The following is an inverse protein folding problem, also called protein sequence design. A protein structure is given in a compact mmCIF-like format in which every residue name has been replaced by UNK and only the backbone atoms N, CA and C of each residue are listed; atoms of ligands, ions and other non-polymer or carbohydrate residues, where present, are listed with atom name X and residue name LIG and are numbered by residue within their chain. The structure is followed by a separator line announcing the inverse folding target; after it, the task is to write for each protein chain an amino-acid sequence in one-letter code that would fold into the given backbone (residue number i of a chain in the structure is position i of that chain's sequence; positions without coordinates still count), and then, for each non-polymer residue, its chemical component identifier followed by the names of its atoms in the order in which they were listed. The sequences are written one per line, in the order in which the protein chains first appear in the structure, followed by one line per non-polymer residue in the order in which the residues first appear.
data_IF_447702476264
#
_entry.id   IF_447702476264
#
_cell.length_a   1.000
_cell.length_b   1.000
_cell.length_c   1.000
_cell.angle_alpha   90.00
_cell.angle_beta   90.00
_cell.angle_gamma   90.00
#
_symmetry.space_group_name_H-M   'P 1'
#
loop_
_entity.id
_entity.type
_entity.pdbx_description
1 polymer ?
#
# COMPACT_ATOMS: atom_id res chain seq x y z
N UNK A 1 -2.94 24.00 13.51
CA UNK A 1 -3.22 24.53 11.92
C UNK A 1 -2.98 23.26 10.61
N UNK A 2 -3.28 22.55 9.72
CA UNK A 2 -3.35 21.67 9.06
C UNK A 2 -2.08 22.15 8.36
N UNK A 3 -1.32 20.88 7.91
CA UNK A 3 -0.13 20.94 7.10
C UNK A 3 -0.57 21.23 6.06
N UNK A 4 -0.99 21.06 5.16
CA UNK A 4 -1.84 21.71 3.82
C UNK A 4 -1.98 23.01 4.10
N UNK A 5 -2.89 23.45 4.79
CA UNK A 5 -2.97 25.19 5.00
C UNK A 5 -1.62 25.80 5.38
N UNK A 6 -1.00 25.13 5.58
CA UNK A 6 0.90 26.27 6.34
C UNK A 6 0.89 25.94 5.02
N UNK A 7 1.22 25.04 4.51
CA UNK A 7 1.96 25.41 2.55
C UNK A 7 1.32 26.10 1.72
N UNK A 8 -0.15 25.93 1.97
CA UNK A 8 -0.59 27.29 0.78
C UNK A 8 -0.42 28.52 1.13
N UNK A 9 -0.12 28.66 2.87
CA UNK A 9 0.23 30.10 3.23
C UNK A 9 1.20 30.66 2.72
N UNK A 10 2.40 29.68 2.27
CA UNK A 10 3.60 30.08 2.17
C UNK A 10 4.83 28.53 2.35
N UNK A 11 4.90 27.91 1.55
CA UNK A 11 6.09 26.37 1.51
C UNK A 11 7.12 27.25 0.88
N UNK A 12 8.15 27.88 1.42
CA UNK A 12 9.41 28.64 0.94
C UNK A 12 10.48 27.74 0.77
N UNK A 13 10.96 26.91 1.42
CA UNK A 13 12.04 25.81 1.76
C UNK A 13 11.78 24.01 1.75
N UNK A 14 11.90 24.07 0.78
CA UNK A 14 12.12 22.22 0.53
C UNK A 14 13.43 21.71 1.53
N UNK A 15 13.16 20.67 1.79
CA UNK A 15 14.42 19.68 2.77
C UNK A 15 15.41 19.69 1.16
N UNK A 16 16.68 19.64 1.25
CA UNK A 16 17.54 18.77 -0.32
C UNK A 16 16.93 17.46 -0.12
N UNK A 17 17.09 16.54 0.93
CA UNK A 17 16.40 15.17 0.69
C UNK A 17 14.92 15.29 0.36
N UNK A 18 14.24 15.85 0.62
CA UNK A 18 12.76 15.54 -0.57
C UNK A 18 13.20 16.49 -1.83
N UNK A 19 13.57 17.05 -2.19
CA UNK A 19 14.44 17.75 -3.67
C UNK A 19 14.73 16.27 -4.45
N UNK A 20 15.54 15.96 -3.88
CA UNK A 20 16.10 14.72 -4.52
C UNK A 20 14.72 13.08 -4.34
N UNK A 21 14.14 12.46 -3.71
CA UNK A 21 13.08 12.10 -4.33
C UNK A 21 12.11 12.32 -4.92
N UNK A 22 11.75 13.72 -4.94
CA UNK A 22 10.66 14.26 -5.98
C UNK A 22 11.46 14.19 -7.38
N UNK A 23 12.71 14.44 -7.13
CA UNK A 23 13.42 14.29 -9.30
C UNK A 23 13.14 12.78 -9.07
N UNK A 24 13.64 11.83 -8.29
CA UNK A 24 13.41 10.62 -8.88
C UNK A 24 12.24 9.66 -8.81
N UNK A 25 11.13 10.05 -8.10
CA UNK A 25 10.16 9.98 -8.38
C UNK A 25 9.39 10.51 -9.79
N UNK A 26 10.05 11.74 -10.31
CA UNK A 26 9.20 12.28 -11.43
C UNK A 26 10.10 11.71 -12.71
N UNK A 27 11.10 10.74 -12.71
CA UNK A 27 11.96 10.59 -13.54
C UNK A 27 11.48 9.29 -13.39
N UNK A 28 11.10 7.84 -12.70
CA UNK A 28 10.66 7.03 -13.07
C UNK A 28 8.95 7.40 -13.13
N UNK A 29 8.12 8.10 -12.54
CA UNK A 29 7.27 8.41 -13.34
C UNK A 29 6.85 8.96 -14.77
N UNK A 30 7.64 9.72 -15.31
CA UNK A 30 8.22 9.96 -16.77
C UNK A 30 8.44 8.89 -17.74
N UNK A 31 8.90 7.63 -17.11
CA UNK A 31 9.11 6.08 -17.87
C UNK A 31 7.90 5.52 -17.70
N UNK A 32 6.93 5.30 -16.61
CA UNK A 32 5.84 4.62 -16.68
C UNK A 32 5.24 4.01 -17.83
N UNK A 33 5.00 4.67 -18.59
CA UNK A 33 4.36 4.25 -19.90
C UNK A 33 5.11 3.69 -20.73
N UNK A 34 6.95 3.80 -20.61
CA UNK A 34 7.50 2.97 -21.54
C UNK A 34 7.82 1.55 -21.41
N UNK A 35 7.22 1.21 -19.79
CA UNK A 35 7.13 -0.13 -19.36
C UNK A 35 5.88 -0.89 -19.00
N UNK A 36 4.78 0.25 -18.89
CA UNK A 36 3.17 -0.37 -19.19
C UNK A 36 3.37 -0.67 -21.03
N UNK A 37 3.60 -0.63 -21.59
CA UNK A 37 3.63 -0.66 -22.97
C UNK A 37 4.14 -2.02 -23.54
N UNK A 38 5.44 -2.55 -22.65
CA UNK A 38 6.07 -3.88 -22.89
C UNK A 38 5.75 -5.46 -23.29
N UNK A 39 4.44 -5.45 -21.64
CA UNK A 39 4.20 -6.96 -21.82
C UNK A 39 3.04 -6.67 -21.04
N UNK A 40 1.97 -6.60 -21.47
CA UNK A 40 0.66 -6.89 -20.93
C UNK A 40 0.05 -8.21 -20.17
N UNK A 41 0.70 -9.01 -20.16
CA UNK A 41 0.45 -10.55 -19.70
C UNK A 41 1.37 -10.41 -17.83
N UNK A 42 2.78 -10.07 -18.09
CA UNK A 42 3.09 -9.92 -17.01
C UNK A 42 2.76 -8.67 -16.31
N UNK A 43 2.54 -7.49 -16.77
CA UNK A 43 1.42 -6.43 -15.73
C UNK A 43 0.45 -7.21 -14.98
N UNK A 44 -0.55 -8.01 -15.91
CA UNK A 44 -1.81 -8.52 -15.62
C UNK A 44 -1.16 -9.32 -14.17
N UNK A 45 -0.18 -10.09 -14.32
CA UNK A 45 0.26 -10.15 -12.98
C UNK A 45 0.74 -9.82 -11.89
N UNK A 46 1.73 -8.93 -12.40
CA UNK A 46 2.01 -7.58 -11.58
C UNK A 46 0.71 -6.95 -10.87
N UNK A 47 -0.32 -6.80 -11.47
CA UNK A 47 -1.69 -6.35 -10.35
C UNK A 47 -2.38 -7.15 -9.67
N UNK A 48 -2.31 -8.32 -10.16
CA UNK A 48 -2.91 -9.37 -9.52
C UNK A 48 -2.46 -9.99 -7.98
N UNK A 49 -0.69 -9.98 -8.17
CA UNK A 49 -0.03 -10.21 -7.07
C UNK A 49 -0.03 -8.77 -5.96
N UNK A 50 0.07 -7.76 -6.83
CA UNK A 50 0.09 -6.63 -6.25
C UNK A 50 -1.63 -6.08 -5.59
N UNK A 51 -2.12 -6.42 -5.68
CA UNK A 51 -3.47 -6.84 -4.99
C UNK A 51 -3.91 -7.30 -3.80
N UNK A 52 -3.31 -8.97 -4.30
CA UNK A 52 -3.14 -9.46 -2.70
C UNK A 52 -2.23 -9.05 -1.95
N UNK A 53 -1.12 -8.59 -2.07
CA UNK A 53 -0.03 -8.37 -1.13
C UNK A 53 -1.13 -7.33 -0.06
N UNK A 54 -1.76 -5.50 -1.11
CA UNK A 54 -2.23 -4.68 -0.30
C UNK A 54 -2.70 -5.15 0.32
N UNK A 55 -4.23 -5.95 -0.14
CA UNK A 55 -4.94 -6.66 0.69
C UNK A 55 -4.49 -7.10 2.02
N UNK A 56 -3.27 -7.74 2.14
CA UNK A 56 -3.38 -8.80 3.14
C UNK A 56 -2.27 -7.78 4.19
N UNK A 57 -1.05 -7.32 3.60
CA UNK A 57 -0.17 -5.71 4.28
C UNK A 57 -1.37 -4.87 4.79
N UNK A 58 -2.37 -4.46 4.18
CA UNK A 58 -2.85 -3.24 4.97
C UNK A 58 -3.30 -3.34 6.20
N UNK A 59 -3.95 -5.03 6.07
CA UNK A 59 -4.57 -5.51 7.60
C UNK A 59 -3.28 -5.71 8.04
N UNK A 60 -2.70 -6.08 8.10
CA UNK A 60 -1.60 -6.81 9.24
C UNK A 60 -0.76 -6.16 9.68
N UNK A 61 -0.24 -4.38 9.01
CA UNK A 61 -0.35 -3.13 9.64
C UNK A 61 -1.17 -2.80 11.13
N UNK A 62 -2.09 -2.99 10.60
CA UNK A 62 -3.64 -2.56 11.79
C UNK A 62 -3.44 -3.89 12.68
N UNK A 63 -2.98 -5.06 12.70
CA UNK A 63 -2.70 -6.40 13.89
C UNK A 63 -3.86 -7.16 13.02
N UNK A 64 -4.67 -7.43 12.08
CA UNK A 64 -5.36 -8.12 11.67
C UNK A 64 -4.77 -9.40 10.64
N UNK A 65 -4.84 -10.64 11.33
CA UNK A 65 -4.21 -11.26 11.02
C UNK A 65 -5.42 -12.47 10.31
N UNK A 66 -4.81 -12.86 9.09
CA UNK A 66 -5.68 -14.22 8.56
C UNK A 66 -4.83 -15.62 8.06
N UNK A 67 -5.56 -16.64 8.41
CA UNK A 67 -4.94 -17.99 7.93
C UNK A 67 -4.38 -17.96 6.27
N UNK A 68 -3.31 -17.64 5.79
CA UNK A 68 -2.41 -17.93 4.58
C UNK A 68 -2.92 -18.52 3.88
N UNK A 69 -3.38 -19.66 4.39
CA UNK A 69 -4.56 -20.63 3.07
C UNK A 69 -5.51 -20.29 2.96
N UNK A 70 -6.40 -19.40 3.40
CA UNK A 70 -7.97 -18.90 3.13
C UNK A 70 -7.22 -17.72 2.41
N UNK A 71 -6.38 -17.01 2.40
CA UNK A 71 -6.07 -15.46 1.58
C UNK A 71 -6.84 -15.11 0.19
N UNK A 72 -6.27 -16.18 -0.74
CA UNK A 72 -6.96 -16.63 -1.94
C UNK A 72 -8.36 -16.44 -1.71
N UNK A 73 -8.99 -17.63 -1.22
CA UNK A 73 -10.39 -17.51 -1.02
C UNK A 73 -11.26 -16.85 -0.90
N UNK A 74 -10.81 -15.77 0.52
CA UNK A 74 -11.27 -14.95 0.49
C UNK A 74 -11.15 -14.04 -0.69
N UNK A 75 -10.26 -13.51 -1.08
CA UNK A 75 -10.28 -12.64 -1.80
C UNK A 75 -9.91 -13.06 -3.85
N UNK A 76 -10.44 -14.50 -3.50
CA UNK A 76 -11.09 -14.50 -5.07
C UNK A 76 -12.21 -15.35 -5.10
N UNK A 77 -12.76 -16.01 -3.81
CA UNK A 77 -14.33 -16.65 -3.65
C UNK A 77 -15.00 -15.88 -3.04
N UNK A 78 -16.55 -16.77 -3.48
CA UNK A 78 -17.90 -16.36 -2.94
C UNK A 78 -17.13 -17.31 -1.27
N UNK A 79 -16.38 -17.54 -0.78
CA UNK A 79 -16.56 -18.29 0.13
C UNK A 79 -17.02 -17.41 1.97
N UNK A 80 -17.78 -18.39 2.15
CA UNK A 80 -18.79 -18.27 3.80
C UNK A 80 -17.07 -17.52 4.39
N UNK A 81 -17.56 -16.23 5.02
CA UNK A 81 -16.29 -15.82 5.85
C UNK A 81 -16.63 -16.56 7.43
N UNK A 82 -15.35 -16.78 7.88
CA UNK A 82 -15.80 -17.28 8.71
C UNK A 82 -15.91 -16.64 10.56
N UNK A 83 -14.93 -15.17 10.25
CA UNK A 83 -14.95 -13.76 11.24
C UNK A 83 -14.53 -12.55 10.70
N UNK A 84 -15.07 -12.13 11.80
CA UNK A 84 -15.03 -9.98 11.11
C UNK A 84 -13.49 -10.29 10.73
N UNK A 85 -12.16 -10.77 10.90
CA UNK A 85 -10.97 -10.53 10.06
C UNK A 85 -11.03 -10.63 8.72
N UNK A 86 -11.66 -11.70 8.21
CA UNK A 86 -12.06 -11.77 7.21
C UNK A 86 -13.02 -11.24 6.42
N UNK A 87 -13.54 -11.07 6.91
CA UNK A 87 -14.67 -9.39 6.11
C UNK A 87 -13.87 -8.35 6.01
N UNK A 88 -13.41 -7.71 7.16
CA UNK A 88 -12.39 -7.49 7.03
C UNK A 88 -11.26 -6.84 5.82
N UNK A 89 -10.65 -8.31 5.57
CA UNK A 89 -9.66 -8.56 4.41
C UNK A 89 -10.44 -8.37 3.08
N UNK A 90 -11.77 -9.13 2.60
CA UNK A 90 -12.19 -8.69 2.16
C UNK A 90 -13.08 -7.18 0.98
N UNK A 91 -13.37 -6.45 2.13
CA UNK A 91 -13.92 -5.19 2.44
C UNK A 91 -12.77 -4.07 1.71
N UNK A 92 -11.48 -4.59 2.42
CA UNK A 92 -10.64 -3.49 1.96
C UNK A 92 -9.67 -4.26 0.38
N UNK A 93 -10.32 -5.96 0.07
CA UNK A 93 -10.12 -5.98 -1.46
C UNK A 93 -11.01 -5.46 -2.33
N UNK A 94 -12.19 -5.26 -2.22
CA UNK A 94 -13.41 -4.22 -2.61
C UNK A 94 -13.05 -3.11 -2.75
N UNK A 95 -12.89 -1.96 -1.85
CA UNK A 95 -11.78 -0.63 -1.68
C UNK A 95 -11.16 -0.56 -2.73
N UNK A 96 -10.12 -1.77 -2.59
CA UNK A 96 -9.05 -1.51 -3.85
C UNK A 96 -8.96 -1.45 -5.28
N UNK A 97 -10.11 -2.80 -5.00
CA UNK A 97 -10.83 -2.35 -6.48
C UNK A 97 -11.55 -1.77 -7.40
N UNK A 98 -12.41 -0.82 -6.70
CA UNK A 98 -13.05 0.64 -6.45
C UNK A 98 -11.97 1.20 -7.22
N UNK A 99 -10.83 1.37 -6.23
CA UNK A 99 -9.72 2.47 -6.81
C UNK A 99 -9.35 2.32 -8.07
N UNK A 100 -8.99 1.36 -8.04
CA UNK A 100 -8.52 0.46 -9.38
C UNK A 100 -8.82 0.24 -10.92
N UNK A 101 -10.31 0.39 -10.36
CA UNK A 101 -10.99 -0.15 -11.67
C UNK A 101 -11.77 1.30 -11.89
N UNK A 102 -11.94 2.68 -11.06
CA UNK A 102 -12.63 3.56 -10.74
C UNK A 102 -12.15 5.17 -10.61
N UNK A 103 -11.07 5.04 -10.44
CA UNK A 103 -10.37 5.80 -9.77
C UNK A 103 -10.67 7.69 -10.65
N UNK A 104 -11.02 7.55 -12.30
CA UNK A 104 -11.24 8.56 -12.69
C UNK A 104 -12.91 9.36 -12.50
N UNK A 105 -13.66 7.73 -11.92
CA UNK A 105 -15.05 8.35 -11.34
C UNK A 105 -15.18 8.35 -9.81
N UNK A 106 -13.46 8.51 -9.26
CA UNK A 106 -13.74 8.28 -8.04
C UNK A 106 -13.68 9.66 -7.54
N UNK A 107 -13.86 11.46 -7.12
CA UNK A 107 -13.06 12.29 -6.73
C UNK A 107 -12.72 12.14 -5.00
N UNK A 108 -12.13 13.27 -5.00
CA UNK A 108 -11.17 13.03 -3.67
C UNK A 108 -12.84 13.78 -3.01
N UNK A 109 -13.92 13.23 -1.93
CA UNK A 109 -14.76 13.87 -1.35
C UNK A 109 -15.16 13.15 -0.38
N UNK A 110 -16.01 13.92 0.19
CA UNK A 110 -16.29 13.26 2.22
C UNK A 110 -16.62 11.91 1.87
N UNK A 111 -17.73 11.71 1.00
CA UNK A 111 -18.99 10.68 0.71
C UNK A 111 -17.68 9.77 0.40
N UNK A 112 -16.96 9.76 -0.97
CA UNK A 112 -15.77 8.96 -0.80
C UNK A 112 -14.47 8.45 0.18
N UNK A 113 -14.27 9.00 1.14
CA UNK A 113 -14.08 8.80 2.26
C UNK A 113 -14.79 7.91 3.43
N UNK A 114 -16.05 8.43 3.00
CA UNK A 114 -16.80 7.43 4.11
C UNK A 114 -16.93 6.49 2.95
N UNK A 115 -17.41 6.16 1.81
CA UNK A 115 -17.43 4.99 0.67
C UNK A 115 -16.29 3.72 1.27
N UNK A 116 -15.25 4.32 1.08
CA UNK A 116 -13.84 3.52 1.33
C UNK A 116 -13.65 2.87 2.85
N UNK A 117 -14.14 4.00 3.76
CA UNK A 117 -14.28 3.60 5.08
C UNK A 117 -15.46 2.14 5.54
N UNK A 118 -16.57 2.28 4.77
CA UNK A 118 -17.49 1.32 4.61
C UNK A 118 -17.09 0.04 4.24
N UNK A 119 -16.62 0.19 2.77
CA UNK A 119 -16.07 -1.24 2.43
C UNK A 119 -15.36 -2.12 3.40
N UNK A 120 -14.38 -1.20 4.07
CA UNK A 120 -13.21 -1.32 4.80
C UNK A 120 -13.32 -2.41 6.25
N UNK A 121 -14.73 -1.60 6.61
CA UNK A 121 -15.48 -1.67 7.83
C UNK A 121 -16.30 -3.25 7.87
N UNK A 122 -17.08 -3.35 6.68
CA UNK A 122 -17.93 -4.60 6.00
C UNK A 122 -19.55 -3.81 6.94
N UNK A 123 -19.96 -4.79 7.84
CA UNK A 123 -21.73 -4.97 8.03
C UNK A 123 -21.94 -3.96 8.89
N UNK A 124 -20.71 -3.46 9.96
CA UNK A 124 -21.26 -2.94 11.39
C UNK A 124 -21.54 -1.60 11.35
N UNK A 125 -21.59 -1.26 12.69
CA UNK A 125 -22.96 0.02 12.79
C UNK A 125 -22.27 0.76 12.45
N UNK A 126 -20.63 1.21 12.56
CA UNK A 126 -20.72 2.55 12.25
C UNK A 126 -19.22 2.63 11.12
N UNK A 127 -20.14 1.61 10.27
CA UNK A 127 -19.00 1.77 9.16
C UNK A 127 -19.38 2.93 8.03
N UNK A 128 -18.71 3.63 7.37
CA UNK A 128 -18.93 4.86 7.05
C UNK A 128 -19.08 5.96 7.82
N UNK A 129 -19.42 5.97 8.89
CA UNK A 129 -19.41 6.94 9.84
C UNK A 129 -18.71 7.91 10.72
N UNK A 130 -18.51 9.37 10.58
CA UNK A 130 -17.50 9.96 11.39
C UNK A 130 -17.90 9.69 13.11
N UNK A 131 -16.55 9.50 13.62
CA UNK A 131 -16.78 9.31 15.24
C UNK A 131 -18.01 10.18 15.61
N UNK A 132 -18.50 9.74 16.45
CA UNK A 132 -19.65 10.47 17.59
C UNK A 132 -18.79 11.26 18.89
N UNK A 133 -17.78 10.47 19.13
CA UNK A 133 -17.04 10.57 20.77
C UNK A 133 -15.52 10.39 20.38
N UNK A 134 -14.89 11.48 21.19
CA UNK A 134 -13.67 11.59 20.89
C UNK A 134 -12.71 10.60 21.16
N UNK A 135 -11.69 10.28 20.40
CA UNK A 135 -10.86 8.80 20.79
C UNK A 135 -9.48 9.66 20.31
N UNK A 136 -8.66 9.27 21.23
CA UNK A 136 -7.31 9.60 20.94
C UNK A 136 -6.30 8.11 20.65
N UNK A 137 -5.47 8.63 20.05
CA UNK A 137 -3.99 7.71 20.02
C UNK A 137 -3.24 7.26 21.07
N UNK A 138 -3.47 6.12 21.89
CA UNK A 138 -3.31 5.67 22.96
C UNK A 138 -1.86 4.29 22.31
N UNK A 139 -0.58 4.68 22.93
CA UNK A 139 0.66 3.80 23.04
C UNK A 139 0.58 3.19 24.12
N UNK A 140 0.74 1.63 24.06
CA UNK A 140 0.57 0.65 25.52
C UNK A 140 2.09 0.40 25.23
N UNK A 141 2.81 0.58 26.56
CA UNK A 141 4.30 0.30 27.08
C UNK A 141 4.42 -0.51 27.30
N UNK A 142 5.27 -1.36 27.38
CA UNK A 142 5.57 -3.06 28.05
C UNK A 142 5.36 -3.30 29.10
N UNK A 143 5.46 -2.07 30.12
CA UNK A 143 4.63 -2.32 31.20
C UNK A 143 3.21 -2.39 31.75
N UNK A 144 2.79 -2.30 30.28
CA UNK A 144 1.13 -2.10 30.63
C UNK A 144 0.90 -1.09 30.40
N UNK A 145 1.67 -0.02 30.67
CA UNK A 145 0.66 0.88 30.89
C UNK A 145 0.92 1.92 29.75
N UNK A 146 -0.63 2.81 29.45
CA UNK A 146 -1.18 3.39 28.71
C UNK A 146 -1.12 4.69 28.79
N UNK A 147 -0.76 5.46 27.70
CA UNK A 147 -0.23 6.73 27.35
C UNK A 147 -1.03 7.55 25.90
N UNK A 148 -1.63 8.77 26.32
CA UNK A 148 -1.73 9.21 24.96
C UNK A 148 -0.69 9.66 24.15
N UNK A 149 -0.92 9.24 23.05
CA UNK A 149 0.37 9.32 21.68
C UNK A 149 0.02 10.49 21.71
N UNK A 150 -1.02 10.99 20.50
CA UNK A 150 -1.42 11.75 20.09
C UNK A 150 -3.38 12.06 20.63
N UNK A 151 -3.31 13.91 20.77
CA UNK A 151 -4.80 13.70 20.29
C UNK A 151 -5.44 14.16 19.24
N UNK A 152 -6.45 13.19 18.75
CA UNK A 152 -6.86 13.27 17.52
C UNK A 152 -7.92 14.89 17.99
N UNK A 153 -8.25 14.97 16.64
CA UNK A 153 -9.10 16.15 16.69
C UNK A 153 -10.96 16.16 17.30
N UNK A 154 -11.15 16.96 18.35
CA UNK A 154 -12.88 16.22 18.64
C UNK A 154 -13.20 16.20 17.49
N UNK A 155 -14.76 15.14 18.09
CA UNK A 155 -15.76 14.54 17.00
C UNK A 155 -16.79 15.68 16.61
N UNK A 156 -17.24 16.66 17.15
CA UNK A 156 -17.64 18.01 17.08
C UNK A 156 -17.01 18.76 15.61
N UNK A 157 -15.71 18.57 15.46
CA UNK A 157 -14.95 19.35 14.71
C UNK A 157 -14.32 18.12 13.71
N UNK A 158 -14.48 17.45 13.27
CA UNK A 158 -14.00 16.12 12.50
C UNK A 158 -14.53 16.73 11.54
N UNK A 159 -16.03 16.41 10.91
CA UNK A 159 -16.55 16.94 10.03
C UNK A 159 -16.14 18.28 8.87
N UNK A 160 -15.98 19.55 10.01
CA UNK A 160 -15.73 20.49 9.32
C UNK A 160 -13.94 20.51 9.14
N UNK A 161 -12.97 19.67 9.82
CA UNK A 161 -11.98 19.41 9.40
C UNK A 161 -11.92 18.96 8.23
N UNK A 162 -12.18 17.61 8.10
CA UNK A 162 -12.11 17.22 6.55
C UNK A 162 -12.74 17.80 5.45
N UNK A 163 -14.19 18.25 5.52
CA UNK A 163 -14.35 19.57 4.38
C UNK A 163 -13.18 20.74 4.26
N UNK A 164 -12.66 20.98 5.19
CA UNK A 164 -11.51 21.82 4.56
C UNK A 164 -10.03 21.22 4.30
N UNK A 165 -10.19 19.90 4.91
CA UNK A 165 -8.64 19.40 4.26
C UNK A 165 -8.70 19.20 2.58
N UNK A 166 -10.20 18.51 2.31
CA UNK A 166 -10.50 17.86 0.94
C UNK A 166 -10.13 19.18 0.26
N UNK A 167 -10.68 20.65 0.74
CA UNK A 167 -11.09 22.14 0.18
C UNK A 167 -9.33 22.81 -0.23
N UNK A 168 -8.70 22.20 0.97
CA UNK A 168 -7.56 22.24 0.84
C UNK A 168 -6.26 21.30 -0.38
N UNK A 169 -6.51 20.52 -0.50
CA UNK A 169 -6.46 19.97 -1.21
C UNK A 169 -6.26 20.30 -2.96
N UNK A 170 -7.57 20.55 -3.06
CA UNK A 170 -8.06 20.90 -4.42
C UNK A 170 -8.03 22.50 -4.68
N UNK A 171 -7.00 23.01 -3.75
CA UNK A 171 -6.61 24.59 -3.94
C UNK A 171 -5.24 24.11 -3.92
N UNK A 172 -4.37 23.20 -3.44
CA UNK A 172 -3.05 22.89 -4.02
C UNK A 172 -2.76 22.59 -5.52
N UNK A 173 -3.94 21.51 -5.65
CA UNK A 173 -3.95 21.01 -7.29
C UNK A 173 -4.09 22.15 -8.08
N UNK A 174 -4.77 23.19 -8.38
CA UNK A 174 -4.84 24.42 -8.83
C UNK A 174 -3.95 25.28 -9.21
N UNK A 175 -3.50 25.73 -7.71
CA UNK A 175 -2.57 26.94 -7.51
C UNK A 175 -1.22 26.22 -8.25
N UNK A 176 -0.78 25.35 -8.04
CA UNK A 176 0.29 24.58 -8.65
C UNK A 176 2.07 24.68 -7.66
N UNK A 177 1.44 25.60 -6.57
CA UNK A 177 2.36 26.13 -5.64
C UNK A 177 3.22 25.21 -4.56
N UNK A 178 2.44 23.56 -4.92
CA UNK A 178 3.67 22.46 -3.87
C UNK A 178 3.61 21.80 -4.61
N UNK A 179 4.55 21.34 -4.65
CA UNK A 179 4.76 19.98 -5.07
C UNK A 179 3.86 18.72 -5.34
N UNK A 180 3.02 17.92 -5.84
CA UNK A 180 1.88 17.39 -5.78
C UNK A 180 2.02 16.24 -4.71
N UNK A 181 3.27 15.72 -5.19
CA UNK A 181 3.69 14.39 -3.90
C UNK A 181 3.74 15.39 -2.96
N UNK A 182 4.34 16.20 -2.41
CA UNK A 182 4.37 16.82 -0.98
C UNK A 182 2.85 16.66 -0.58
N UNK A 183 1.95 17.61 -1.96
CA UNK A 183 0.54 18.06 -1.08
C UNK A 183 -0.10 16.46 -0.66
N UNK A 184 0.26 15.51 -1.21
CA UNK A 184 -0.26 14.24 -1.17
C UNK A 184 -0.22 13.06 0.44
N UNK A 185 0.96 13.91 0.96
CA UNK A 185 1.90 13.03 1.64
C UNK A 185 1.62 14.48 2.87
N UNK A 186 1.48 15.34 2.76
CA UNK A 186 0.49 16.50 3.75
C UNK A 186 -0.41 16.44 4.19
N UNK A 187 -1.63 15.89 2.70
CA UNK A 187 -2.91 15.39 2.95
C UNK A 187 -2.90 14.30 3.46
N UNK A 188 -2.36 13.27 3.87
CA UNK A 188 -2.11 12.11 4.37
C UNK A 188 -1.91 12.40 6.21
N UNK A 189 -1.02 12.90 5.91
CA UNK A 189 -0.34 13.21 7.64
C UNK A 189 -1.75 13.86 8.21
N UNK A 190 -2.39 14.83 7.88
CA UNK A 190 -3.17 15.69 8.12
C UNK A 190 -4.70 15.11 8.60
N UNK A 191 -4.94 14.08 8.04
CA UNK A 191 -5.79 13.17 7.25
C UNK A 191 -5.91 11.97 9.07
N UNK A 192 -4.57 11.55 9.11
CA UNK A 192 -4.42 10.70 10.00
C UNK A 192 -4.21 11.14 11.78
N UNK A 193 -3.90 12.49 11.28
CA UNK A 193 -4.13 13.32 13.08
C UNK A 193 -5.86 13.77 13.16
N UNK A 194 -6.13 14.59 12.13
CA UNK A 194 -7.46 14.30 12.15
C UNK A 194 -8.48 13.31 12.74
N UNK A 195 -8.12 12.06 12.07
CA UNK A 195 -8.50 10.77 12.91
C UNK A 195 -9.93 10.68 12.59
N UNK A 196 -10.73 10.98 11.84
CA UNK A 196 -12.33 10.86 11.48
C UNK A 196 -13.09 10.18 11.79
N UNK A 197 -12.53 8.60 12.00
CA UNK A 197 -13.68 7.36 12.26
C UNK A 197 -13.06 6.78 13.94
N UNK A 198 -14.11 5.82 14.30
CA UNK A 198 -13.44 5.15 15.53
C UNK A 198 -12.79 4.18 15.23
N UNK A 199 -12.36 3.70 14.11
CA UNK A 199 -11.16 2.85 14.16
C UNK A 199 -11.13 2.56 12.45
N UNK A 200 -10.26 2.21 11.79
CA UNK A 200 -9.82 1.84 10.22
C UNK A 200 -9.53 3.28 9.56
N UNK A 201 -8.84 3.96 10.75
CA UNK A 201 -8.45 5.81 9.39
C UNK A 201 -7.01 5.27 9.22
N UNK A 202 -5.75 4.34 9.45
CA UNK A 202 -4.77 3.86 8.95
C UNK A 202 -5.29 2.60 7.19
N UNK A 203 -5.82 1.89 7.10
CA UNK A 203 -6.38 1.25 6.00
C UNK A 203 -7.32 2.72 5.10
N UNK A 204 -7.52 3.62 5.60
CA UNK A 204 -8.75 4.46 4.62
C UNK A 204 -7.38 5.58 4.22
N UNK A 205 -6.61 5.99 5.07
CA UNK A 205 -5.11 6.99 4.85
C UNK A 205 -4.58 5.93 3.55
N UNK A 206 -4.41 5.14 3.78
CA UNK A 206 -3.40 4.37 2.84
C UNK A 206 -4.44 3.85 1.20
N UNK A 207 -5.74 3.77 1.28
CA UNK A 207 -6.26 3.83 0.17
C UNK A 207 -6.96 5.35 -0.28
N UNK A 208 -6.70 6.21 0.70
CA UNK A 208 -6.72 7.69 0.00
C UNK A 208 -5.46 7.93 -0.74
N UNK A 209 -4.31 7.38 0.27
CA UNK A 209 -3.21 7.68 -0.41
C UNK A 209 -2.61 6.83 -2.47
N UNK A 210 -3.72 6.01 -2.40
CA UNK A 210 -3.14 5.22 -3.50
C UNK A 210 -4.34 5.88 -4.29
N UNK A 211 -5.54 6.33 -4.18
CA UNK A 211 -6.23 6.73 -5.07
C UNK A 211 -6.05 8.34 -5.41
N UNK A 212 -5.09 9.15 -4.93
CA UNK A 212 -4.29 10.41 -5.36
C UNK A 212 -3.46 10.34 -5.60
N UNK A 213 -2.57 9.23 -5.77
CA UNK A 213 -1.46 8.68 -6.41
C UNK A 213 -2.00 8.90 -7.78
N UNK A 214 -3.25 7.76 -8.17
CA UNK A 214 -3.78 7.69 -9.94
C UNK A 214 -4.08 9.11 -10.30
N UNK A 215 -4.61 9.73 -9.44
CA UNK A 215 -5.02 11.77 -10.01
C UNK A 215 -3.80 12.35 -10.07
N UNK A 216 -3.01 11.72 -9.62
CA UNK A 216 -1.70 12.39 -9.73
C UNK A 216 -0.98 11.88 -11.00
N UNK A 217 -1.19 10.11 -11.71
CA UNK A 217 -0.91 10.28 -12.57
C UNK A 217 0.20 8.92 -12.47
N UNK A 218 0.72 8.95 -10.76
CA UNK A 218 1.35 7.60 -10.15
C UNK A 218 0.67 6.80 -10.39
N UNK A 219 0.81 5.68 -11.31
CA UNK A 219 0.24 4.59 -11.40
C UNK A 219 0.72 2.86 -10.75
N UNK A 220 2.27 3.52 -10.49
CA UNK A 220 2.82 2.21 -9.84
C UNK A 220 2.00 1.58 -8.50
N UNK A 221 1.49 1.84 -8.07
CA UNK A 221 0.65 1.36 -7.04
C UNK A 221 -0.33 0.21 -7.59
N UNK A 222 -0.86 0.15 -8.92
CA UNK A 222 -0.97 -0.89 -9.93
C UNK A 222 -0.19 -2.28 -9.65
N UNK A 223 0.76 -2.13 -9.64
CA UNK A 223 1.52 -2.96 -10.05
C UNK A 223 2.76 -3.53 -8.65
N UNK A 224 3.09 -2.70 -7.87
CA UNK A 224 3.48 -2.36 -6.57
C UNK A 224 2.51 -2.55 -5.58
N UNK A 225 2.92 -3.31 -4.42
CA UNK A 225 2.02 -2.83 -3.52
C UNK A 225 2.48 -1.94 -2.63
N UNK A 226 2.32 -0.62 -2.11
CA UNK A 226 2.51 0.09 -1.25
C UNK A 226 2.46 0.02 -0.16
N UNK A 227 1.29 -0.85 0.61
CA UNK A 227 1.01 -1.66 1.79
C UNK A 227 2.03 -2.32 2.25
N UNK A 228 2.39 -3.27 1.16
CA UNK A 228 3.71 -4.10 1.43
C UNK A 228 5.28 -2.90 1.98
N UNK A 229 5.54 -2.48 1.17
CA UNK A 229 6.33 -1.50 1.54
C UNK A 229 6.10 -0.62 2.39
N UNK A 230 5.09 -0.36 2.75
CA UNK A 230 4.95 0.36 4.58
C UNK A 230 5.05 -0.72 5.48
N UNK A 231 4.68 -2.32 5.47
CA UNK A 231 4.63 -3.34 6.34
C UNK A 231 5.58 -3.41 6.73
N UNK A 232 6.55 -3.68 5.55
CA UNK A 232 8.05 -3.58 5.61
C UNK A 232 9.00 -2.67 6.53
N UNK A 233 8.69 -1.99 6.27
CA UNK A 233 8.98 -0.20 6.88
C UNK A 233 8.22 0.22 8.01
N UNK A 234 7.02 -0.64 9.09
CA UNK A 234 6.65 -0.32 10.07
C UNK A 234 7.06 0.58 11.01
N UNK A 235 7.68 0.10 11.50
CA UNK A 235 8.44 0.39 12.72
C UNK A 235 8.99 2.22 12.38
N UNK A 236 9.31 2.14 11.27
CA UNK A 236 9.82 3.51 10.88
C UNK A 236 8.59 4.32 10.20
N UNK A 237 7.74 3.67 9.92
CA UNK A 237 6.02 4.37 9.44
C UNK A 237 5.44 5.21 10.58
N UNK A 238 5.37 4.44 11.68
CA UNK A 238 4.70 5.04 13.11
C UNK A 238 5.67 5.92 13.68
N UNK A 239 7.37 5.69 13.66
CA UNK A 239 7.93 7.15 14.46
C UNK A 239 8.32 8.41 13.49
N UNK A 240 7.85 7.75 11.90
CA UNK A 240 7.60 9.32 11.29
C UNK A 240 6.33 9.64 11.51
N UNK A 241 5.41 9.01 11.46
CA UNK A 241 4.13 9.42 12.08
C UNK A 241 4.10 10.54 13.47
N UNK A 242 4.87 9.93 14.81
CA UNK A 242 4.71 10.35 15.91
C UNK A 242 5.59 11.96 15.93
N UNK A 243 6.74 11.66 15.07
CA UNK A 243 7.65 12.72 15.05
C UNK A 243 6.78 13.98 13.95
N UNK A 244 6.00 13.76 13.11
CA UNK A 244 5.45 14.72 12.44
C UNK A 244 4.14 15.27 12.66
N UNK A 245 3.40 14.34 13.88
CA UNK A 245 2.03 14.88 14.42
C UNK A 245 2.45 15.45 15.65
N UNK A 246 3.79 16.10 16.01
CA UNK A 246 3.90 16.34 17.37
C UNK A 246 3.48 17.87 17.29
N UNK A 247 2.96 18.62 18.00
CA UNK A 247 2.98 20.09 17.62
C UNK A 247 1.91 20.46 16.46
N UNK A 248 1.08 19.53 15.97
CA UNK A 248 0.28 19.70 15.03
C UNK A 248 -0.71 20.51 15.57
N UNK A 249 -1.85 20.40 16.21
CA UNK A 249 -2.57 21.29 16.65
C UNK A 249 -1.98 22.55 16.95
N UNK A 250 -0.98 22.75 17.28
CA UNK A 250 -0.78 24.44 16.97
C UNK A 250 0.12 24.80 16.01
N UNK A 251 0.47 24.30 15.45
CA UNK A 251 0.61 24.76 13.66
C UNK A 251 1.83 24.73 13.87
N UNK A 252 3.25 23.99 14.70
CA UNK A 252 4.42 24.24 14.98
C UNK A 252 5.00 22.27 14.76
N UNK A 253 4.21 21.59 14.42
CA UNK A 253 4.89 20.27 13.83
C UNK A 253 6.02 20.21 12.58
N UNK A 254 6.86 19.60 12.79
CA UNK A 254 7.90 19.53 11.53
C UNK A 254 6.93 18.03 10.40
N UNK A 255 6.49 18.23 8.98
CA UNK A 255 5.66 17.73 9.04
C UNK A 255 6.76 16.47 7.41
N UNK A 256 8.18 17.17 7.63
CA UNK A 256 8.92 16.39 6.50
C UNK A 256 9.52 14.96 6.82
N UNK A 257 9.56 14.63 8.37
CA UNK A 257 9.71 12.91 8.62
C UNK A 257 8.78 12.31 7.51
N UNK A 258 7.34 12.49 7.84
CA UNK A 258 6.17 11.70 7.55
C UNK A 258 6.50 11.84 5.27
N UNK A 259 6.45 12.77 5.41
CA UNK A 259 6.55 13.10 3.90
C UNK A 259 7.98 12.54 3.30
N UNK A 260 9.36 12.45 3.92
CA UNK A 260 10.11 12.33 3.28
C UNK A 260 9.70 10.52 3.16
N UNK A 261 8.85 10.00 3.95
CA UNK A 261 8.44 8.50 4.27
C UNK A 261 7.88 8.20 3.22
N UNK A 262 6.40 8.83 3.13
CA UNK A 262 5.68 8.63 1.60
C UNK A 262 6.51 8.70 0.16
N UNK A 263 7.49 9.82 0.31
CA UNK A 263 8.22 9.83 -1.05
C UNK A 263 9.58 8.54 -0.97
N UNK A 264 9.93 8.10 0.20
CA UNK A 264 10.49 6.84 0.15
C UNK A 264 10.03 5.87 -0.37
N UNK A 265 8.60 5.19 -0.19
CA UNK A 265 7.78 4.50 -0.44
C UNK A 265 7.76 4.32 -1.79
N UNK A 266 6.70 5.56 -2.30
CA UNK A 266 7.14 5.56 -3.67
C UNK A 266 8.27 5.46 -4.57
N UNK A 267 9.25 6.18 -4.80
CA UNK A 267 10.54 5.78 -4.86
C UNK A 267 10.86 4.01 -4.92
N UNK A 268 10.67 3.65 -3.57
CA UNK A 268 10.99 2.08 -3.22
C UNK A 268 9.56 1.16 -4.64
N UNK A 269 8.77 1.84 -4.38
CA UNK A 269 8.24 1.01 -5.67
C UNK A 269 8.02 1.04 -7.06
N UNK A 270 8.15 2.37 -7.53
CA UNK A 270 8.90 2.57 -8.83
C UNK A 270 10.32 1.82 -9.16
N UNK A 271 11.08 2.04 -8.01
CA UNK A 271 12.61 1.17 -7.90
C UNK A 271 12.53 -0.53 -8.41
N UNK A 272 11.37 -0.99 -7.31
CA UNK A 272 10.82 -2.25 -7.66
C UNK A 272 10.04 -2.74 -9.00
N UNK A 273 9.34 -2.05 -9.50
CA UNK A 273 8.55 -1.94 -10.93
C UNK A 273 9.20 -1.94 -11.81
N UNK A 274 10.67 -0.92 -12.02
CA UNK A 274 11.93 -1.30 -12.97
C UNK A 274 12.42 -2.19 -12.71
N UNK A 275 13.00 -2.48 -12.36
CA UNK A 275 13.55 -4.02 -11.48
C UNK A 275 12.73 -4.94 -11.69
N UNK A 276 11.86 -5.33 -11.96
CA UNK A 276 10.66 -6.43 -11.96
C UNK A 276 10.22 -6.14 -13.97
N UNK A 277 10.22 -4.79 -14.45
CA UNK A 277 9.83 -4.90 -16.04
C UNK A 277 11.05 -5.19 -16.81
N UNK A 278 12.32 -4.35 -15.88
CA UNK A 278 13.95 -3.71 -16.42
C UNK A 278 14.59 -5.53 -16.66
N UNK A 279 14.13 -6.85 -16.61
CA UNK A 279 14.57 -7.92 -16.48
C UNK A 279 14.30 -8.35 -18.12
N UNK A 280 13.87 -7.50 -18.67
CA UNK A 280 13.19 -7.60 -20.20
C UNK A 280 14.36 -7.33 -21.02
N UNK A 281 15.61 -8.20 -21.02
CA UNK A 281 15.87 -8.78 -22.31
C UNK A 281 15.48 -9.52 -23.13
N UNK A 282 15.12 -9.18 -24.25
CA UNK A 282 14.35 -9.91 -25.69
C UNK A 282 15.22 -11.16 -26.05
N UNK A 283 15.21 -12.56 -24.97
CA UNK A 283 16.14 -13.30 -25.47
C UNK A 283 15.40 -14.74 -24.78
N UNK A 284 15.84 -15.81 -25.10
CA UNK A 284 16.00 -17.07 -24.98
C UNK A 284 16.34 -17.44 -23.13
N UNK A 285 15.01 -17.85 -22.43
CA UNK A 285 15.23 -17.85 -20.82
C UNK A 285 14.38 -16.72 -20.14
N UNK A 286 14.01 -15.53 -20.59
CA UNK A 286 13.24 -14.78 -20.02
C UNK A 286 11.76 -15.23 -18.83
N UNK A 287 11.23 -16.41 -19.88
CA UNK A 287 10.35 -16.99 -18.61
C UNK A 287 11.06 -18.17 -17.61
N UNK A 288 12.09 -18.19 -17.44
CA UNK A 288 12.99 -19.19 -16.81
C UNK A 288 13.60 -17.88 -15.70
N UNK A 289 13.91 -16.91 -15.78
CA UNK A 289 14.54 -15.53 -15.36
C UNK A 289 13.27 -15.07 -14.65
N UNK A 290 12.04 -14.93 -14.77
CA UNK A 290 10.81 -14.85 -14.40
C UNK A 290 10.40 -15.31 -13.32
N UNK A 291 10.21 -16.95 -13.26
CA UNK A 291 9.58 -17.74 -12.67
C UNK A 291 10.61 -18.06 -11.63
N UNK A 292 12.21 -17.88 -11.49
CA UNK A 292 13.16 -17.53 -10.63
C UNK A 292 13.43 -16.41 -9.45
N UNK A 293 12.84 -15.65 -10.26
CA UNK A 293 12.37 -13.92 -9.29
C UNK A 293 11.43 -13.96 -8.65
N UNK A 294 10.55 -15.24 -9.31
CA UNK A 294 9.05 -15.58 -8.33
C UNK A 294 9.32 -16.42 -7.07
N UNK A 295 9.72 -17.46 -7.90
CA UNK A 295 10.28 -18.19 -6.72
C UNK A 295 11.37 -17.67 -5.35
N UNK A 296 12.52 -16.71 -5.97
CA UNK A 296 12.69 -16.03 -4.68
C UNK A 296 12.09 -15.35 -3.54
N UNK A 297 11.36 -14.34 -4.27
CA UNK A 297 9.96 -13.76 -3.52
C UNK A 297 9.00 -14.17 -2.90
N UNK A 298 8.77 -15.95 -2.86
CA UNK A 298 7.89 -17.01 -2.44
C UNK A 298 8.32 -17.17 -0.92
N UNK A 299 7.08 -18.02 0.08
CA UNK A 299 7.70 -18.08 1.23
C UNK A 299 8.91 -19.75 1.07
N UNK A 300 9.55 -19.68 2.04
CA UNK A 300 10.56 -20.63 2.12
C UNK A 300 10.32 -22.46 1.65
N UNK A 301 8.83 -22.46 2.11
CA UNK A 301 8.06 -23.27 1.31
C UNK A 301 6.97 -23.48 0.73
N UNK A 302 6.65 -23.81 -0.12
CA UNK A 302 6.12 -23.15 -1.45
C UNK A 302 5.60 -24.31 -2.44
N UNK A 303 3.97 -24.64 -2.94
CA UNK A 303 3.41 -25.73 -3.76
C UNK A 303 3.87 -24.96 -5.48
N UNK A 304 3.44 -25.71 -6.52
CA UNK A 304 3.52 -25.18 -7.62
C UNK A 304 2.25 -24.58 -8.13
N UNK A 305 1.38 -24.45 -7.42
CA UNK A 305 0.26 -24.02 -7.85
C UNK A 305 0.51 -22.27 -7.40
N UNK A 306 1.06 -22.02 -6.54
CA UNK A 306 1.48 -20.71 -5.89
C UNK A 306 2.29 -19.75 -7.01
N UNK A 307 3.40 -20.61 -7.60
CA UNK A 307 4.27 -20.18 -8.67
C UNK A 307 3.26 -19.81 -9.92
N UNK A 308 2.50 -21.05 -10.44
CA UNK A 308 1.55 -20.82 -11.97
C UNK A 308 0.51 -19.59 -11.27
N UNK A 309 0.61 -19.37 -10.28
CA UNK A 309 -0.55 -18.40 -9.95
C UNK A 309 0.47 -16.74 -10.29
N UNK A 310 1.05 -16.95 -9.30
CA UNK A 310 2.35 -15.50 -9.54
C UNK A 310 2.97 -15.41 -11.04
N UNK A 311 3.10 -16.06 -11.98
CA UNK A 311 3.34 -16.53 -13.49
C UNK A 311 2.44 -16.86 -14.15
N UNK A 312 1.40 -16.09 -14.06
CA UNK A 312 0.42 -16.59 -15.23
C UNK A 312 0.48 -16.46 -16.53
N UNK A 313 1.73 -15.80 -17.49
CA UNK A 313 2.05 -16.23 -18.54
C UNK A 313 2.82 -16.81 -18.70
N UNK A 314 3.19 -17.87 -17.76
CA UNK A 314 4.07 -18.92 -18.21
C UNK A 314 3.27 -20.54 -18.28
N UNK A 315 3.57 -21.49 -18.69
CA UNK A 315 2.53 -22.43 -18.94
C UNK A 315 3.23 -23.52 -17.73
N UNK A 316 2.18 -24.77 -17.05
CA UNK A 316 2.17 -25.20 -15.94
C UNK A 316 3.32 -26.22 -16.19
N UNK A 317 3.31 -26.73 -17.62
CA UNK A 317 4.30 -27.74 -18.05
C UNK A 317 5.90 -26.99 -17.64
N UNK A 318 5.59 -25.88 -18.39
CA UNK A 318 6.97 -24.71 -19.05
C UNK A 318 7.65 -24.55 -17.05
N UNK A 319 7.04 -24.38 -16.11
CA UNK A 319 7.54 -24.14 -14.50
C UNK A 319 8.04 -25.33 -13.78
N UNK A 320 7.09 -26.14 -14.37
CA UNK A 320 7.98 -27.43 -13.79
C UNK A 320 9.08 -28.16 -14.17
N UNK A 321 9.64 -27.40 -15.99
CA UNK A 321 10.68 -27.88 -16.29
C UNK A 321 11.47 -26.83 -15.88
N UNK A 322 11.22 -25.37 -15.18
CA UNK A 322 11.85 -24.50 -14.40
C UNK A 322 12.13 -25.36 -12.99
N UNK A 323 11.58 -25.41 -12.47
CA UNK A 323 11.48 -26.08 -10.77
C UNK A 323 12.93 -27.53 -10.97
N UNK A 324 12.56 -28.35 -11.89
CA UNK A 324 13.60 -29.61 -12.03
C UNK A 324 14.79 -28.92 -12.44
N UNK A 325 14.89 -28.27 -12.94
CA UNK A 325 16.40 -27.59 -13.47
C UNK A 325 17.07 -26.49 -12.33
N UNK A 326 16.00 -25.48 -11.36
CA UNK A 326 16.58 -25.26 -9.73
C UNK A 326 16.92 -26.66 -9.23
N UNK A 327 15.98 -27.78 -9.20
CA UNK A 327 16.77 -28.29 -8.20
C UNK A 327 17.46 -29.21 -8.50
N UNK A 328 18.01 -29.68 -9.85
CA UNK A 328 19.61 -30.14 -10.32
C UNK A 328 20.63 -28.84 -9.85
N UNK A 329 20.13 -27.63 -10.06
CA UNK A 329 21.40 -26.70 -9.39
C UNK A 329 21.35 -26.43 -7.61
N UNK A 330 20.44 -27.35 -7.19
CA UNK A 330 20.46 -27.66 -5.57
C UNK A 330 19.71 -26.23 -5.19
N UNK A 331 19.40 -25.31 -6.02
CA UNK A 331 18.74 -24.28 -5.18
C UNK A 331 17.32 -24.39 -4.22
N UNK A 332 16.48 -25.32 -4.90
CA UNK A 332 15.36 -26.08 -4.23
C UNK A 332 15.38 -27.50 -3.95
N UNK A 333 14.36 -27.81 -3.47
CA UNK A 333 14.23 -29.02 -3.19
C UNK A 333 12.37 -29.81 -2.47
N UNK A 334 12.34 -31.00 -3.55
CA UNK A 334 10.86 -31.29 -3.50
C UNK A 334 10.85 -31.97 -2.31
N UNK A 335 9.59 -31.76 -1.68
CA UNK A 335 9.02 -32.12 -0.42
C UNK A 335 8.09 -33.21 -0.30
N UNK A 336 7.95 -33.44 -1.37
CA UNK A 336 7.02 -34.99 -1.81
C UNK A 336 6.73 -35.08 -3.36
N UNK A 337 5.85 -36.04 -3.78
CA UNK A 337 5.24 -36.92 -4.87
C UNK A 337 4.04 -35.93 -5.07
N UNK A 338 3.70 -36.25 -6.45
CA UNK A 338 2.16 -36.07 -6.88
C UNK A 338 1.66 -34.53 -7.11
N UNK A 339 0.62 -34.16 -7.09
CA UNK A 339 -0.40 -33.26 -7.11
C UNK A 339 -0.15 -31.91 -6.06
N UNK A 340 0.36 -32.19 -5.12
CA UNK A 340 -0.04 -31.73 -3.79
C UNK A 340 1.37 -31.61 -3.27
N UNK A 341 2.85 -31.69 -3.99
CA UNK A 341 4.00 -31.72 -3.45
C UNK A 341 4.06 -30.16 -3.05
N UNK A 342 5.45 -29.71 -2.18
CA UNK A 342 5.99 -28.76 -1.91
C UNK A 342 7.08 -28.70 -1.81
N UNK A 343 7.57 -27.70 -2.37
CA UNK A 343 8.71 -27.55 -2.49
C UNK A 343 9.47 -26.35 -1.46
N UNK A 344 10.57 -26.53 -1.66
CA UNK A 344 11.63 -25.73 -0.27
C UNK A 344 12.86 -25.07 -0.87
N UNK A 345 12.83 -23.46 -0.56
CA UNK A 345 14.20 -23.07 -1.25
C UNK A 345 15.32 -23.50 -0.18
N UNK A 346 16.47 -23.89 -0.38
CA UNK A 346 17.46 -24.23 0.20
C UNK A 346 18.76 -22.55 -0.05
N UNK A 347 18.86 -22.38 1.80
CA UNK A 347 19.83 -21.35 1.90
C UNK A 347 21.32 -21.80 1.05
N UNK A 348 21.74 -21.01 0.26
CA UNK A 348 23.52 -20.95 -0.05
C UNK A 348 24.18 -20.36 0.74
N UNK A 349 23.75 -20.18 1.91
CA UNK A 349 24.97 -20.30 3.19
C UNK A 349 25.59 -21.08 3.67
N UNK A 350 26.85 -21.45 2.56
CA UNK A 350 27.94 -21.81 2.94
C UNK A 350 29.26 -21.39 1.58
#
# INVERSE_FOLDING_TARGET
MMTLKKFIKGLDTIPITTSWYLTDISESKGKQDLYTSQSPQRLKSLKEHALIESTVSSNRIEGIEVDNKRIGTISFGKSLLHDRSEEEVRGYREALNLIHEKWLETPLTEDVIRELHRLTRGEIWDAGKFKEKDSDIIEKRPDGASSIRFRTVPAGETLSCITELIKSWHECLRETKIPPVIALAAFNLDFLCIHPFRDGNGRVSRLLMLLMCYHLGIEVGRYISLERLIEQNKERYYETLKLSSEGWHEGKHDPWHYINFVCFILKSAYKEFENRMGVISSGRGEKTAWVQDVIEQLPASFAVGDVVRACSGVSRPMIRVILDALRREGKIESLGTGRGAKWMKRDNSQ
#
